data_IF_395591793366
#
_entry.id   IF_395591793366
#
_cell.length_a   1.000
_cell.length_b   1.000
_cell.length_c   1.000
_cell.angle_alpha   90.00
_cell.angle_beta   90.00
_cell.angle_gamma   90.00
#
_symmetry.space_group_name_H-M   'P 1'
#
loop_
_entity.id
_entity.type
_entity.pdbx_description
1 polymer ?
#
# COMPACT_ATOMS: atom_id res chain seq x y z
N UNK A 1 23.04 9.41 35.26
CA UNK A 1 23.18 9.20 34.14
C UNK A 1 21.97 8.56 33.76
N UNK A 2 20.65 8.68 32.90
CA UNK A 2 19.78 8.49 32.35
C UNK A 2 19.31 9.11 31.19
N UNK A 3 19.40 9.38 30.13
CA UNK A 3 18.88 10.29 29.28
C UNK A 3 17.97 9.49 28.47
N UNK A 4 16.66 10.46 28.52
CA UNK A 4 15.57 10.66 27.46
C UNK A 4 15.59 10.32 26.11
N UNK A 5 15.36 8.78 26.38
CA UNK A 5 15.66 7.85 24.83
C UNK A 5 13.82 7.88 24.75
N UNK A 6 13.28 7.67 25.64
CA UNK A 6 11.82 7.97 25.43
C UNK A 6 11.03 9.55 24.82
N UNK A 7 11.57 10.01 24.97
CA UNK A 7 11.03 11.77 25.01
C UNK A 7 11.71 12.23 23.76
N UNK A 8 13.05 11.41 23.34
CA UNK A 8 13.31 11.77 22.21
C UNK A 8 12.30 10.85 20.37
N UNK A 9 11.89 9.98 21.13
CA UNK A 9 10.84 8.88 20.38
C UNK A 9 9.77 9.64 20.10
N UNK A 10 9.14 10.45 21.04
CA UNK A 10 7.94 11.00 20.89
C UNK A 10 7.84 12.40 20.29
N UNK A 11 9.30 12.70 20.90
CA UNK A 11 9.36 14.23 19.61
C UNK A 11 10.05 13.77 18.16
N UNK A 12 10.16 12.95 18.13
CA UNK A 12 10.31 12.34 16.54
C UNK A 12 9.33 11.75 16.12
N UNK A 13 8.26 11.31 16.65
CA UNK A 13 7.10 10.75 16.28
C UNK A 13 6.06 12.08 15.68
N UNK A 14 6.19 13.32 16.66
CA UNK A 14 5.28 14.52 16.29
C UNK A 14 5.99 15.27 14.86
N UNK A 15 6.94 15.00 14.48
CA UNK A 15 7.87 15.52 13.21
C UNK A 15 7.58 13.95 11.94
N UNK A 16 6.36 12.85 12.09
CA UNK A 16 6.67 12.10 11.04
C UNK A 16 6.17 13.14 9.88
N UNK A 17 6.10 13.09 8.94
CA UNK A 17 5.69 13.74 7.32
C UNK A 17 4.83 12.48 6.99
N UNK A 18 4.23 11.49 7.94
CA UNK A 18 3.35 10.76 7.49
C UNK A 18 1.80 11.25 8.78
N UNK A 19 2.56 11.77 9.46
CA UNK A 19 1.40 12.19 10.32
C UNK A 19 1.08 13.90 9.80
N UNK A 20 -0.16 13.57 9.63
CA UNK A 20 -0.32 14.60 8.47
C UNK A 20 -1.58 16.00 9.52
N UNK A 21 -2.34 15.15 10.62
CA UNK A 21 -2.92 15.68 11.65
C UNK A 21 -2.58 16.08 12.72
N UNK A 22 -0.72 15.84 13.44
CA UNK A 22 -0.28 16.47 14.29
C UNK A 22 -0.69 15.27 15.45
N UNK A 23 -1.51 14.51 15.50
CA UNK A 23 -1.78 13.71 16.94
C UNK A 23 -1.27 12.64 16.96
N UNK A 24 0.03 12.46 16.51
CA UNK A 24 1.65 12.02 16.86
C UNK A 24 1.11 10.21 16.32
N UNK A 25 0.27 9.98 15.69
CA UNK A 25 -0.48 8.54 15.50
C UNK A 25 -0.77 8.39 13.73
N UNK A 26 0.07 8.12 13.43
CA UNK A 26 -0.52 7.48 11.79
C UNK A 26 -1.21 6.73 11.80
N UNK A 27 -2.74 7.35 10.86
CA UNK A 27 -3.97 6.68 11.14
C UNK A 27 -3.87 6.06 9.70
N UNK A 28 -4.39 5.12 9.58
CA UNK A 28 -4.96 4.12 8.06
C UNK A 28 -5.00 5.24 7.06
N UNK A 29 -6.18 6.33 6.81
CA UNK A 29 -6.40 7.13 6.23
C UNK A 29 -5.44 8.10 6.02
N UNK A 30 -4.31 8.00 6.53
CA UNK A 30 -3.25 9.12 6.31
C UNK A 30 -1.91 8.51 5.72
N UNK A 31 -1.67 7.30 5.98
CA UNK A 31 -0.80 6.32 5.67
C UNK A 31 -1.65 5.90 3.70
N UNK A 32 -2.92 5.57 3.58
CA UNK A 32 -3.15 5.66 2.38
C UNK A 32 -2.95 7.17 1.47
N UNK A 33 -3.38 8.23 2.39
CA UNK A 33 -2.90 9.49 1.45
C UNK A 33 -1.84 9.56 1.13
N UNK A 34 -0.43 9.89 1.57
CA UNK A 34 0.72 9.61 2.29
C UNK A 34 1.12 8.42 0.96
N UNK A 35 0.92 7.01 0.69
CA UNK A 35 1.44 6.27 -0.59
C UNK A 35 0.66 6.79 -1.64
N UNK A 36 -0.36 7.31 -2.00
CA UNK A 36 -1.15 8.06 -2.94
C UNK A 36 -0.42 9.00 -3.23
N UNK A 37 0.41 9.99 -2.61
CA UNK A 37 0.94 11.03 -2.69
C UNK A 37 2.45 10.52 -3.43
N UNK A 38 3.41 10.08 -2.71
CA UNK A 38 4.21 9.18 -3.12
C UNK A 38 3.71 8.35 -4.94
N UNK A 39 3.40 7.16 -4.54
CA UNK A 39 3.38 6.60 -5.88
C UNK A 39 2.81 7.88 -6.88
N UNK A 40 1.87 8.76 -7.10
CA UNK A 40 1.54 9.85 -8.23
C UNK A 40 2.98 10.59 -8.01
N UNK A 41 4.27 10.49 -7.35
CA UNK A 41 5.04 11.48 -7.52
C UNK A 41 6.45 10.40 -7.91
N UNK A 42 6.05 9.41 -7.38
CA UNK A 42 7.51 8.25 -7.85
C UNK A 42 7.53 8.00 -9.19
N UNK A 43 8.83 7.31 -9.51
CA UNK A 43 8.67 7.02 -11.08
C UNK A 43 7.85 5.57 -10.85
N UNK A 44 7.40 5.36 -12.16
CA UNK A 44 6.74 3.80 -12.62
C UNK A 44 7.64 3.07 -11.91
N UNK A 45 8.96 2.53 -12.25
CA UNK A 45 9.94 1.65 -11.57
C UNK A 45 10.49 1.51 -10.07
N UNK A 46 10.02 2.67 -9.31
CA UNK A 46 10.17 2.85 -8.21
C UNK A 46 8.66 2.75 -7.36
N UNK A 47 7.45 3.31 -8.13
CA UNK A 47 6.71 2.27 -7.52
C UNK A 47 6.25 0.56 -7.61
N UNK A 48 6.65 -0.08 -9.01
CA UNK A 48 6.66 -1.41 -9.31
C UNK A 48 7.57 -1.83 -8.05
N UNK A 49 8.92 -1.63 -7.69
CA UNK A 49 9.64 -2.05 -6.80
C UNK A 49 8.83 -1.79 -5.31
N UNK A 50 8.34 -0.66 -4.96
CA UNK A 50 7.73 -0.62 -3.77
C UNK A 50 6.14 -1.88 -3.23
N UNK A 51 5.90 -1.59 -4.61
CA UNK A 51 4.93 -2.76 -4.31
C UNK A 51 5.07 -4.25 -4.58
N UNK A 52 6.59 -4.33 -5.08
CA UNK A 52 6.97 -5.93 -4.83
C UNK A 52 7.54 -6.20 -3.68
N UNK A 53 8.63 -4.94 -2.81
CA UNK A 53 8.96 -4.84 -1.62
C UNK A 53 7.66 -5.25 -0.53
N UNK A 54 6.20 -4.76 -0.52
CA UNK A 54 5.28 -4.84 0.20
C UNK A 54 4.55 -5.88 -0.43
N UNK A 55 4.49 -6.59 -1.48
CA UNK A 55 3.66 -8.14 -1.66
C UNK A 55 5.13 -8.99 -0.93
N UNK A 56 6.21 -8.53 -1.07
CA UNK A 56 7.54 -9.42 -0.49
C UNK A 56 7.50 -9.72 0.82
N UNK A 57 6.87 -8.71 1.58
CA UNK A 57 6.58 -8.67 2.74
C UNK A 57 5.13 -9.68 3.08
N UNK A 58 4.45 -9.90 2.64
CA UNK A 58 2.95 -10.21 2.71
C UNK A 58 3.56 -12.36 3.09
N UNK A 59 2.28 -12.29 3.88
CA UNK A 59 2.82 -13.96 3.83
C UNK A 59 1.72 -14.75 2.56
N UNK A 60 2.24 -15.82 1.93
CA UNK A 60 1.07 -16.67 1.17
C UNK A 60 0.18 -16.60 0.60
N UNK A 61 -1.15 -16.79 1.92
CA UNK A 61 -2.42 -16.42 2.23
C UNK A 61 -2.78 -14.78 1.42
N UNK A 62 -2.33 -14.03 2.25
CA UNK A 62 -2.03 -12.48 1.83
C UNK A 62 -2.13 -11.88 0.04
N UNK A 63 -1.17 -13.13 -0.44
CA UNK A 63 -0.66 -12.86 -1.50
C UNK A 63 -1.66 -13.51 -2.33
N UNK A 64 -1.95 -14.55 -2.07
CA UNK A 64 -3.09 -15.60 -2.76
C UNK A 64 -4.78 -14.63 -2.91
N UNK A 65 -4.75 -14.04 -1.50
CA UNK A 65 -5.85 -13.44 -1.58
C UNK A 65 -6.05 -11.94 -2.46
N UNK A 66 -4.72 -11.18 -2.64
CA UNK A 66 -4.88 -10.30 -3.50
C UNK A 66 -5.18 -10.76 -4.42
N UNK A 67 -4.28 -11.43 -4.91
CA UNK A 67 -4.20 -12.37 -6.28
C UNK A 67 -5.59 -12.51 -6.96
N UNK A 68 -6.43 -13.57 -5.70
CA UNK A 68 -7.55 -13.95 -6.38
C UNK A 68 -8.75 -12.56 -6.61
N UNK A 69 -8.56 -11.52 -5.58
CA UNK A 69 -9.21 -10.24 -5.50
C UNK A 69 -8.60 -9.49 -7.16
N UNK A 70 -7.48 -9.98 -7.44
CA UNK A 70 -7.17 -8.95 -9.02
C UNK A 70 -7.43 -9.81 -9.96
N UNK A 71 -7.32 -11.39 -10.34
CA UNK A 71 -8.66 -11.33 -11.24
C UNK A 71 -9.93 -12.10 -11.19
N UNK A 72 -10.54 -12.02 -10.33
CA UNK A 72 -11.71 -12.11 -9.66
C UNK A 72 -12.58 -11.13 -10.27
N UNK A 73 -12.41 -9.89 -10.63
CA UNK A 73 -12.62 -8.49 -11.22
C UNK A 73 -12.59 -8.88 -12.82
N UNK A 74 -13.95 -9.61 -13.74
CA UNK A 74 -13.75 -9.65 -15.18
C UNK A 74 -13.75 -8.79 -15.40
N UNK A 75 -13.45 -6.81 -15.13
CA UNK A 75 -13.65 -5.73 -16.09
C UNK A 75 -11.75 -5.49 -15.43
N UNK A 76 -10.87 -6.59 -15.05
CA UNK A 76 -9.55 -6.17 -14.58
C UNK A 76 -9.07 -7.04 -16.33
N UNK A 77 -7.87 -6.26 -16.59
CA UNK A 77 -6.95 -6.83 -17.80
C UNK A 77 -5.91 -7.70 -17.45
N UNK A 78 -6.09 -7.84 -16.04
CA UNK A 78 -5.61 -9.03 -15.68
C UNK A 78 -6.10 -10.16 -15.28
N UNK A 79 -6.67 -11.74 -15.56
CA UNK A 79 -7.47 -12.48 -15.72
C UNK A 79 -6.39 -13.94 -14.87
N UNK A 80 -5.15 -13.64 -14.78
CA UNK A 80 -3.73 -14.26 -13.96
C UNK A 80 -2.52 -13.62 -13.59
N UNK A 81 -2.50 -14.34 -12.39
CA UNK A 81 -1.38 -13.93 -11.85
C UNK A 81 -0.93 -15.02 -10.68
N UNK A 82 0.25 -14.67 -10.66
CA UNK A 82 1.07 -15.80 -10.02
C UNK A 82 1.41 -15.52 -8.54
N UNK A 83 0.65 -16.03 -7.67
CA UNK A 83 0.63 -15.05 -6.22
C UNK A 83 1.66 -15.56 -5.60
N UNK A 84 2.52 -16.98 -6.09
CA UNK A 84 4.20 -17.40 -5.71
C UNK A 84 4.74 -16.47 -5.98
N UNK A 85 4.86 -15.18 -7.23
CA UNK A 85 5.56 -14.61 -7.03
C UNK A 85 5.23 -12.71 -7.13
N UNK A 86 5.69 -12.40 -6.01
CA UNK A 86 5.82 -10.57 -5.34
C UNK A 86 5.74 -10.07 -6.84
N UNK A 87 6.68 -10.14 -7.98
CA UNK A 87 6.55 -9.30 -8.87
C UNK A 87 5.65 -9.66 -9.92
N UNK A 88 4.80 -10.34 -9.61
CA UNK A 88 4.26 -10.47 -11.14
C UNK A 88 2.73 -10.11 -10.34
N UNK A 89 2.80 -10.55 -9.23
CA UNK A 89 1.60 -9.58 -8.40
C UNK A 89 1.31 -7.98 -8.50
N UNK A 90 2.64 -7.20 -8.27
CA UNK A 90 3.42 -6.09 -7.93
C UNK A 90 2.31 -5.38 -9.61
N UNK A 91 3.07 -6.09 -10.82
CA UNK A 91 2.78 -5.80 -12.17
C UNK A 91 1.29 -5.98 -12.34
N UNK A 92 0.84 -7.03 -11.82
CA UNK A 92 -0.99 -7.33 -11.84
C UNK A 92 -1.60 -6.17 -11.27
N UNK A 93 -1.40 -6.02 -9.96
CA UNK A 93 -1.75 -4.62 -9.33
C UNK A 93 -1.61 -3.66 -9.67
N UNK A 94 -0.71 -3.06 -10.58
CA UNK A 94 -0.05 -1.76 -11.47
C UNK A 94 -0.96 -1.70 -12.96
N UNK A 95 -0.90 -2.87 -13.30
CA UNK A 95 -1.78 -3.07 -14.33
C UNK A 95 -3.63 -2.73 -13.86
N UNK A 96 -4.01 -3.30 -12.62
CA UNK A 96 -5.10 -3.23 -12.27
C UNK A 96 -5.91 -1.84 -11.79
N UNK A 97 -4.85 -0.81 -10.89
CA UNK A 97 -4.52 0.42 -10.82
C UNK A 97 -4.51 1.51 -12.11
N UNK A 98 -4.12 0.72 -13.63
CA UNK A 98 -4.43 1.52 -14.13
C UNK A 98 -5.36 1.50 -15.24
N UNK A 99 -6.05 0.18 -15.02
CA UNK A 99 -7.49 0.17 -15.76
C UNK A 99 -8.50 0.90 -16.05
N UNK A 100 -8.81 1.03 -17.35
CA UNK A 100 -10.19 2.28 -17.44
C UNK A 100 -11.00 2.00 -16.82
N UNK A 101 -11.62 3.34 -15.74
CA UNK A 101 -13.21 2.77 -15.19
C UNK A 101 -14.31 2.36 -15.49
N UNK A 102 -14.65 1.17 -15.18
CA UNK A 102 -15.63 0.77 -15.43
C UNK A 102 -17.31 1.50 -15.47
N UNK A 103 -17.94 0.74 -16.21
CA UNK A 103 -19.54 1.65 -16.13
C UNK A 103 -19.71 2.27 -15.03
N UNK A 104 -19.84 1.83 -14.00
CA UNK A 104 -20.00 2.04 -12.64
C UNK A 104 -19.30 3.28 -12.14
N UNK A 105 -18.08 4.02 -12.73
CA UNK A 105 -17.47 5.05 -13.01
C UNK A 105 -15.82 4.37 -11.93
N UNK A 106 -15.85 3.46 -11.36
CA UNK A 106 -14.48 3.06 -10.37
C UNK A 106 -13.75 2.18 -11.22
N UNK A 107 -12.25 2.34 -10.83
CA UNK A 107 -11.21 1.76 -11.40
C UNK A 107 -11.54 -0.06 -10.68
N UNK A 108 -11.14 -0.80 -11.51
CA UNK A 108 -11.29 -2.01 -11.13
C UNK A 108 -11.00 -2.63 -9.60
N UNK A 109 -9.07 -1.66 -9.42
CA UNK A 109 -9.10 -1.76 -7.94
C UNK A 109 -9.67 -1.08 -6.93
N UNK A 110 -10.45 -0.24 -7.54
CA UNK A 110 -11.12 1.16 -6.30
C UNK A 110 -12.67 0.25 -6.44
N UNK A 111 -13.17 -0.79 -6.87
CA UNK A 111 -14.21 -1.64 -6.52
C UNK A 111 -14.07 -3.12 -5.82
N UNK A 112 -12.60 -3.09 -5.53
CA UNK A 112 -12.28 -4.36 -4.96
C UNK A 112 -11.66 -3.81 -3.47
N UNK A 113 -11.63 -2.13 -3.57
CA UNK A 113 -11.36 -1.79 -2.31
C UNK A 113 -12.37 -0.87 -1.32
N UNK A 114 -13.51 -0.79 -2.65
CA UNK A 114 -14.70 -0.52 -2.26
C UNK A 114 -15.71 -1.66 -1.49
N UNK A 115 -16.75 -0.84 -0.18
CA UNK A 115 -17.69 -1.72 0.43
C UNK A 115 -18.12 -3.03 0.10
N UNK A 116 -17.47 -4.12 1.03
CA UNK A 116 -18.34 -5.27 0.02
C UNK A 116 -16.74 -5.96 -1.11
N UNK A 117 -15.61 -5.19 -1.06
CA UNK A 117 -14.95 -5.93 -2.06
C UNK A 117 -13.79 -6.57 -1.34
N UNK A 118 -13.03 -7.11 -1.91
CA UNK A 118 -12.05 -8.35 -1.23
C UNK A 118 -11.02 -8.06 -0.34
N UNK A 119 -10.70 -6.49 -0.81
CA UNK A 119 -9.51 -5.98 -0.45
C UNK A 119 -9.70 -5.10 0.69
N UNK A 120 -11.42 -4.97 1.01
CA UNK A 120 -11.96 -3.57 2.06
C UNK A 120 -11.55 -4.36 3.81
N UNK A 121 -10.64 -5.03 3.53
CA UNK A 121 -10.53 -6.45 4.68
C UNK A 121 -10.14 -5.46 5.94
N UNK A 122 -10.12 -5.85 7.33
CA UNK A 122 -9.02 -4.41 8.31
C UNK A 122 -7.85 -5.38 8.09
N UNK A 123 -7.41 -6.48 7.56
CA UNK A 123 -6.35 -6.90 7.31
C UNK A 123 -5.25 -5.61 6.26
N UNK A 124 -5.80 -5.60 4.76
CA UNK A 124 -5.62 -4.72 4.48
C UNK A 124 -5.31 -3.21 4.65
N UNK A 125 -6.16 -2.85 5.02
CA UNK A 125 -5.80 -1.68 6.16
C UNK A 125 -4.46 -1.62 7.11
N UNK A 126 -4.48 -2.83 8.06
CA UNK A 126 -3.01 -2.94 8.51
C UNK A 126 -1.93 -2.70 7.41
N UNK A 127 -2.35 -3.60 5.94
CA UNK A 127 -1.35 -3.41 5.09
C UNK A 127 -0.62 -1.86 4.64
N UNK A 128 -1.74 -1.22 4.39
CA UNK A 128 -1.64 0.07 4.58
C UNK A 128 -0.25 0.66 5.12
N UNK A 129 -1.03 0.75 6.35
CA UNK A 129 0.17 1.16 7.45
C UNK A 129 1.71 0.59 7.40
N UNK A 130 1.61 -0.39 7.39
CA UNK A 130 3.19 -1.36 7.08
C UNK A 130 3.36 -0.88 5.80
N UNK A 131 3.14 -0.54 4.61
CA UNK A 131 3.41 0.19 3.40
C UNK A 131 3.73 1.31 3.57
N UNK A 132 3.29 2.35 4.16
CA UNK A 132 3.60 3.34 4.71
C UNK A 132 4.95 3.66 5.34
N UNK A 133 4.89 2.49 6.76
CA UNK A 133 5.95 2.15 7.05
C UNK A 133 7.30 2.31 6.39
N UNK A 134 7.35 1.07 5.38
CA UNK A 134 8.28 0.63 4.79
C UNK A 134 8.84 2.17 3.55
N UNK A 135 7.52 2.76 3.34
CA UNK A 135 8.13 3.81 2.08
C UNK A 135 8.99 4.81 2.84
N UNK A 136 8.09 5.30 4.34
CA UNK A 136 8.88 6.42 5.04
C UNK A 136 10.54 5.78 5.25
N UNK A 137 10.60 4.54 5.74
CA UNK A 137 12.26 4.36 5.95
C UNK A 137 13.12 3.97 4.87
N UNK A 138 12.33 3.98 3.47
CA UNK A 138 13.18 4.17 2.23
C UNK A 138 13.55 5.44 2.22
N UNK A 139 13.12 6.86 2.27
CA UNK A 139 13.39 7.95 2.14
C UNK A 139 14.24 8.24 3.25
N UNK A 140 14.02 7.44 4.72
CA UNK A 140 14.87 8.13 5.50
C UNK A 140 16.86 7.54 5.58
N UNK A 141 16.17 6.52 4.89
CA UNK A 141 17.62 5.75 4.47
C UNK A 141 18.70 6.37 3.68
N UNK A 142 17.99 6.67 2.47
CA UNK A 142 18.30 7.58 1.25
C UNK A 142 18.87 9.14 1.77
N UNK A 143 19.60 9.57 2.95
CA UNK A 143 19.87 10.82 3.23
C UNK A 143 20.91 11.13 3.57
#
# INVERSE_FOLDING_TARGET
MFFNQKDRHEQMARIDPRDTDGDGTVSPQEAAAYIQDYMQNASPEERQQILKDYIGGMSPEQRQQMGDAIVKSPANPVQRVNHDDPGDLADAYARTAQAPRQEDGKSPLEAAFSEGGMLSSPLVKAGLVGLAGMIGSKLLRGR
#
